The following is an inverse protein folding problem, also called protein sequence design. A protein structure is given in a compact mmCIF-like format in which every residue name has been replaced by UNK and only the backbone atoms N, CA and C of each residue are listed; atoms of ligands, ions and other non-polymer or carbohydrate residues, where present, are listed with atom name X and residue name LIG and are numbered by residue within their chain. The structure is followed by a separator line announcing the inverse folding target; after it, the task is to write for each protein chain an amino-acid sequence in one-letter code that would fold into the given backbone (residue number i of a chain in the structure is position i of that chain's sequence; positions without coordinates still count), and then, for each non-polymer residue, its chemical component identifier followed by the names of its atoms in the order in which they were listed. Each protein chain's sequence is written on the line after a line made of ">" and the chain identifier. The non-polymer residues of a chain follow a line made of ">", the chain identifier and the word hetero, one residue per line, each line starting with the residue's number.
data_IF_520142489512
#
_entry.id   IF_520142489512
#
_cell.length_a   1.000
_cell.length_b   1.000
_cell.length_c   1.000
_cell.angle_alpha   90.00
_cell.angle_beta   90.00
_cell.angle_gamma   90.00
#
_symmetry.space_group_name_H-M   'P 1'
#
loop_
_entity.id
_entity.type
_entity.pdbx_description
1 polymer ?
#
# COMPACT_ATOMS: atom_id res chain seq x y z
N UNK A 1 -16.09 7.66 30.45
CA UNK A 1 -15.38 8.53 28.97
C UNK A 1 -15.01 7.70 27.85
N UNK A 2 -15.37 7.92 26.72
CA UNK A 2 -15.39 7.05 25.38
C UNK A 2 -13.78 7.45 24.78
N UNK A 3 -13.08 6.77 24.93
CA UNK A 3 -11.28 6.57 24.38
C UNK A 3 -11.58 6.03 22.97
N UNK A 4 -12.38 7.20 22.01
CA UNK A 4 -11.80 6.81 20.65
C UNK A 4 -10.83 8.04 20.12
N UNK A 5 -9.87 6.98 20.05
CA UNK A 5 -8.35 7.68 19.90
C UNK A 5 -7.65 6.22 19.05
N UNK A 6 -8.07 5.50 18.22
CA UNK A 6 -7.44 4.28 17.64
C UNK A 6 -8.13 3.79 16.64
N UNK A 7 -8.68 4.53 15.51
CA UNK A 7 -9.09 4.37 14.17
C UNK A 7 -8.32 4.87 13.45
N UNK A 8 -7.12 5.06 13.16
CA UNK A 8 -6.11 5.77 12.19
C UNK A 8 -5.35 4.18 11.78
N UNK A 9 -5.35 3.45 11.05
CA UNK A 9 -4.71 2.35 10.54
C UNK A 9 -3.32 3.23 11.04
N UNK A 10 -2.45 2.19 11.69
CA UNK A 10 -1.14 2.32 12.87
C UNK A 10 -0.52 1.91 11.10
N UNK A 11 0.66 2.98 10.87
CA UNK A 11 1.56 3.01 9.69
C UNK A 11 2.06 1.41 9.12
N UNK A 12 2.04 0.88 10.55
CA UNK A 12 2.06 -1.23 10.06
C UNK A 12 1.15 -1.70 9.25
N UNK A 13 -0.09 -1.62 9.72
CA UNK A 13 -1.14 -2.06 8.67
C UNK A 13 -1.25 -1.61 7.48
N UNK A 14 -0.66 -0.18 7.31
CA UNK A 14 -0.54 0.02 5.86
C UNK A 14 0.04 -0.29 4.60
N UNK A 15 1.27 -0.94 5.95
CA UNK A 15 2.71 -1.55 4.81
C UNK A 15 1.97 -2.89 4.90
N UNK A 16 1.22 -3.65 6.20
CA UNK A 16 1.25 -4.81 5.54
C UNK A 16 0.12 -5.26 4.28
N UNK A 17 -1.00 -4.17 4.08
CA UNK A 17 -1.88 -3.90 3.63
C UNK A 17 -1.07 -3.84 2.23
N UNK A 18 -0.41 -2.82 1.78
CA UNK A 18 0.19 -2.27 0.56
C UNK A 18 0.90 -4.05 0.24
N UNK A 19 1.29 -5.32 0.90
CA UNK A 19 2.14 -5.63 0.85
C UNK A 19 1.09 -6.94 -0.04
N UNK A 20 -0.07 -7.18 1.08
CA UNK A 20 -0.60 -8.27 0.79
C UNK A 20 -1.07 -7.72 -0.78
N UNK A 21 -1.78 -6.78 -0.95
CA UNK A 21 -2.49 -6.26 -2.38
C UNK A 21 -1.49 -6.54 -3.68
N UNK A 22 -0.16 -6.33 -3.46
CA UNK A 22 0.96 -6.54 -4.53
C UNK A 22 1.10 -7.94 -4.52
N UNK A 23 1.16 -8.78 -3.59
CA UNK A 23 1.36 -10.45 -3.54
C UNK A 23 0.14 -10.74 -4.34
N UNK A 24 -1.32 -10.46 -3.97
CA UNK A 24 -2.56 -11.37 -4.28
C UNK A 24 -2.64 -10.47 -5.78
N UNK A 25 -2.50 -9.37 -6.27
CA UNK A 25 -2.94 -8.49 -7.19
C UNK A 25 -1.93 -8.23 -8.19
N UNK A 26 -1.25 -8.05 -7.58
CA UNK A 26 0.39 -7.24 -8.38
C UNK A 26 0.68 -5.94 -8.36
N UNK A 27 1.16 -5.26 -8.70
CA UNK A 27 1.66 -3.82 -8.70
C UNK A 27 0.77 -3.33 -9.18
N UNK A 28 -0.18 -2.91 -10.66
CA UNK A 28 -0.86 -2.74 -11.14
C UNK A 28 -1.81 -2.69 -10.47
N UNK A 29 -2.74 -3.83 -10.22
CA UNK A 29 -3.94 -3.96 -9.94
C UNK A 29 -4.30 -3.49 -8.39
N UNK A 30 -3.38 -3.91 -7.33
CA UNK A 30 -3.16 -2.87 -6.39
C UNK A 30 -3.29 -2.00 -6.20
N UNK A 31 -2.39 -0.70 -7.44
CA UNK A 31 -2.39 0.77 -7.40
C UNK A 31 -4.05 0.78 -7.68
N UNK A 32 -4.27 0.26 -8.78
CA UNK A 32 -6.02 0.50 -9.20
C UNK A 32 -6.74 0.29 -7.96
N UNK A 33 -6.47 -0.77 -7.59
CA UNK A 33 -7.75 -1.03 -5.93
C UNK A 33 -7.41 0.45 -4.92
N UNK A 34 -6.07 0.35 -4.53
CA UNK A 34 -6.02 1.53 -4.13
C UNK A 34 -6.83 2.87 -4.32
N UNK A 35 -6.77 3.58 -5.68
CA UNK A 35 -6.82 4.81 -6.13
C UNK A 35 -8.87 4.23 -5.81
N UNK A 36 -9.27 3.34 -7.00
CA UNK A 36 -10.50 3.04 -6.42
C UNK A 36 -11.04 3.45 -5.13
N UNK A 37 -10.42 2.78 -4.30
CA UNK A 37 -11.24 3.08 -2.55
C UNK A 37 -10.24 4.87 -1.88
N UNK A 38 -9.44 5.18 -2.51
CA UNK A 38 -9.32 6.23 -1.75
C UNK A 38 -7.89 6.01 -1.00
N UNK A 39 -7.29 4.94 -0.95
CA UNK A 39 -6.31 4.70 -0.30
C UNK A 39 -5.37 5.12 -0.42
N UNK A 40 -4.98 6.58 -0.60
CA UNK A 40 -3.57 7.11 -1.39
C UNK A 40 -2.58 7.02 -0.53
N UNK A 41 -2.44 6.85 0.62
CA UNK A 41 -1.02 6.48 1.47
C UNK A 41 -0.51 5.06 0.83
N UNK A 42 -1.64 4.11 0.63
CA UNK A 42 -1.00 3.01 0.30
C UNK A 42 -0.92 2.65 -1.12
N UNK A 43 -1.54 3.85 -1.82
CA UNK A 43 -1.05 3.42 -3.60
C UNK A 43 0.67 4.43 -3.40
N UNK A 44 0.60 5.06 -2.74
CA UNK A 44 2.14 5.89 -2.70
C UNK A 44 2.97 4.69 -2.06
N UNK A 45 3.09 3.64 -1.23
CA UNK A 45 3.63 2.97 -1.05
C UNK A 45 3.76 2.16 -2.14
N UNK A 46 2.63 0.95 -2.83
CA UNK A 46 2.59 0.62 -4.01
C UNK A 46 3.39 0.94 -5.27
N UNK A 47 3.77 2.41 -5.42
CA UNK A 47 4.33 3.04 -6.53
C UNK A 47 5.92 3.03 -6.12
N UNK A 48 6.14 3.51 -4.80
CA UNK A 48 7.41 3.03 -4.28
C UNK A 48 8.14 2.22 -4.79
N UNK A 49 7.47 1.35 -3.87
CA UNK A 49 7.81 -0.27 -4.57
C UNK A 49 8.33 -0.96 -5.64
N UNK A 50 7.49 -0.67 -6.50
CA UNK A 50 7.64 -1.28 -7.75
C UNK A 50 8.62 -0.19 -7.95
N UNK A 51 8.89 1.06 -8.42
CA UNK A 51 10.07 1.68 -8.85
C UNK A 51 11.34 1.35 -8.47
N UNK A 52 11.45 0.76 -6.79
CA UNK A 52 12.31 0.43 -6.02
C UNK A 52 12.74 -1.38 -6.57
N UNK A 53 11.77 -2.44 -7.21
CA UNK A 53 11.79 -3.54 -7.68
C UNK A 53 12.17 -3.30 -9.24
N UNK A 54 11.13 -2.17 -10.44
CA UNK A 54 12.15 -1.86 -11.55
C UNK A 54 13.40 -1.28 -11.33
N UNK A 55 13.99 -0.54 -10.87
CA UNK A 55 15.38 -0.03 -10.41
C UNK A 55 16.21 -1.34 -10.06
N UNK A 56 16.13 -2.27 -8.72
CA UNK A 56 16.56 -3.45 -8.74
C UNK A 56 17.05 -4.73 -9.70
N UNK A 57 15.92 -4.97 -10.70
CA UNK A 57 16.07 -5.62 -11.79
C UNK A 57 16.78 -5.18 -13.42
N UNK A 58 17.28 -4.10 -12.89
CA UNK A 58 17.95 -3.29 -13.87
C UNK A 58 19.55 -3.44 -13.25
N UNK A 59 20.01 -4.49 -12.65
CA UNK A 59 21.47 -4.56 -12.12
C UNK A 59 22.09 -6.06 -12.58
#
# INVERSE_FOLDING_TARGET
>A
MRSQAQNRPSVSSRMALAQQLIRHLGFEAAAETCRQNGWQDILDEIERRRAAVESAGHA
#
